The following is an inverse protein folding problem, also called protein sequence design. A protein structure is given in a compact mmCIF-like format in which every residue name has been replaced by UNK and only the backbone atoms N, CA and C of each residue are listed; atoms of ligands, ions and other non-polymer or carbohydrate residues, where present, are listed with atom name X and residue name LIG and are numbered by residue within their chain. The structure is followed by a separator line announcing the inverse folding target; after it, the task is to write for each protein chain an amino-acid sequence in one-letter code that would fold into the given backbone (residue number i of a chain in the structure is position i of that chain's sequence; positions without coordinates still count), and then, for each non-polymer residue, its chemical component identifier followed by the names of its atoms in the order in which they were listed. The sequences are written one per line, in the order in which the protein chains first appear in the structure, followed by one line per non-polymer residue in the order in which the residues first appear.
data_IF_564827479892
#
_entry.id   IF_564827479892
#
_cell.length_a   1.000
_cell.length_b   1.000
_cell.length_c   1.000
_cell.angle_alpha   90.00
_cell.angle_beta   90.00
_cell.angle_gamma   90.00
#
_symmetry.space_group_name_H-M   'P 1'
#
loop_
_entity.id
_entity.type
_entity.pdbx_description
1 polymer ?
#
# COMPACT_ATOMS: atom_id res chain seq x y z
N UNK A 1 -19.22 2.98 -0.40
CA UNK A 1 -18.38 2.99 0.12
C UNK A 1 -18.12 3.41 1.97
N UNK A 2 -17.91 2.39 2.82
CA UNK A 2 -17.71 2.43 3.91
C UNK A 2 -17.04 3.47 4.76
N UNK A 3 -17.50 4.03 5.68
CA UNK A 3 -16.71 4.93 6.21
C UNK A 3 -15.21 4.29 7.07
N UNK A 4 -13.81 5.11 7.43
CA UNK A 4 -13.06 4.53 7.45
C UNK A 4 -13.19 4.46 9.23
N UNK A 5 -12.62 3.66 9.34
CA UNK A 5 -12.59 3.34 11.07
C UNK A 5 -11.03 2.48 11.56
N UNK A 6 -11.15 3.07 12.61
CA UNK A 6 -9.75 2.56 12.71
C UNK A 6 -9.79 1.83 14.37
N UNK A 7 -9.52 0.86 14.92
CA UNK A 7 -9.56 0.54 16.21
C UNK A 7 -8.18 0.00 16.87
N UNK A 8 -7.83 1.10 17.63
CA UNK A 8 -6.67 0.69 18.22
C UNK A 8 -6.40 0.06 19.17
N UNK A 9 -5.02 -0.72 19.07
CA UNK A 9 -4.48 -1.33 20.21
C UNK A 9 -3.47 -1.32 21.32
N UNK A 10 -3.28 -1.93 22.05
CA UNK A 10 -1.67 -1.41 22.90
C UNK A 10 -0.48 -1.86 21.53
N UNK A 11 0.71 -0.98 21.84
CA UNK A 11 1.62 -1.09 20.27
C UNK A 11 2.26 -2.43 20.95
N UNK A 12 2.56 -3.37 19.80
CA UNK A 12 3.13 -4.60 20.38
C UNK A 12 3.89 -4.78 18.80
N UNK A 13 5.16 -5.30 18.77
CA UNK A 13 6.01 -6.02 17.71
C UNK A 13 5.11 -6.30 16.68
N UNK A 14 5.47 -5.91 15.47
CA UNK A 14 4.92 -6.91 14.44
C UNK A 14 5.70 -7.54 13.81
N UNK A 15 6.01 -9.35 13.61
CA UNK A 15 6.57 -10.13 13.65
C UNK A 15 6.09 -10.49 11.97
N UNK A 16 4.51 -10.21 11.59
CA UNK A 16 4.39 -10.49 10.51
C UNK A 16 5.06 -10.06 8.96
N UNK A 17 4.32 -10.29 7.96
CA UNK A 17 5.16 -9.56 7.11
C UNK A 17 5.00 -8.24 7.08
N UNK A 18 6.36 -7.85 6.23
CA UNK A 18 6.24 -6.59 6.07
C UNK A 18 7.42 -6.20 5.20
N UNK A 19 6.82 -5.92 3.58
CA UNK A 19 7.97 -5.41 2.80
C UNK A 19 7.11 -4.21 1.92
N UNK A 20 7.46 -3.26 1.49
CA UNK A 20 7.21 -2.05 0.91
C UNK A 20 8.06 -1.86 -0.46
N UNK A 21 7.82 -1.61 -1.79
CA UNK A 21 8.59 -0.67 -2.49
C UNK A 21 9.76 0.47 -1.65
N UNK A 22 11.11 0.59 -2.42
CA UNK A 22 11.74 1.74 -1.51
C UNK A 22 11.49 3.04 -2.00
N UNK A 23 11.71 4.34 -1.08
CA UNK A 23 10.65 5.31 -1.91
C UNK A 23 9.84 5.91 -1.09
N UNK A 24 9.44 6.88 -1.53
CA UNK A 24 8.12 8.02 -0.23
C UNK A 24 7.08 7.69 -0.96
N UNK A 25 6.72 7.15 -2.29
CA UNK A 25 5.83 6.74 -2.80
C UNK A 25 4.68 5.72 -2.44
N UNK A 26 5.20 4.90 -1.85
CA UNK A 26 5.32 3.72 -1.09
C UNK A 26 4.21 3.22 -0.38
N UNK A 27 3.78 4.01 1.10
CA UNK A 27 3.51 4.19 2.02
C UNK A 27 2.85 5.25 2.69
N UNK A 28 1.86 5.42 3.59
CA UNK A 28 1.43 6.74 3.88
C UNK A 28 2.68 7.38 5.27
N UNK A 29 2.11 8.88 5.61
CA UNK A 29 3.01 9.17 5.88
C UNK A 29 2.24 10.19 7.30
N UNK A 30 2.97 10.15 8.50
CA UNK A 30 2.12 11.54 9.52
C UNK A 30 2.94 11.87 9.44
N UNK A 31 2.67 13.42 9.46
CA UNK A 31 3.91 14.75 9.84
C UNK A 31 3.60 14.74 11.37
N UNK A 32 4.48 15.99 11.91
CA UNK A 32 4.42 16.41 13.53
C UNK A 32 2.98 17.01 13.92
N UNK A 33 1.70 16.97 13.48
CA UNK A 33 0.60 17.92 13.57
C UNK A 33 -0.33 16.61 13.49
N UNK A 34 -0.31 15.40 13.35
CA UNK A 34 -1.08 14.16 12.95
C UNK A 34 -1.85 14.42 11.90
N UNK A 35 -1.22 14.78 10.98
CA UNK A 35 -1.74 14.63 9.83
C UNK A 35 -1.34 13.93 8.49
N UNK A 36 -2.24 12.51 7.84
CA UNK A 36 -1.34 11.69 7.45
C UNK A 36 -1.66 12.25 6.15
N UNK A 37 -0.91 11.57 5.27
CA UNK A 37 -0.48 11.80 3.68
C UNK A 37 0.01 11.13 2.70
N UNK A 38 -0.22 11.24 1.85
CA UNK A 38 0.54 10.34 0.59
C UNK A 38 0.93 11.02 -0.54
N UNK A 39 2.23 10.50 -1.20
CA UNK A 39 3.18 11.23 -1.97
C UNK A 39 3.14 10.21 -2.86
N UNK A 40 3.07 10.78 -4.74
CA UNK A 40 2.64 9.92 -4.97
C UNK A 40 3.52 10.78 -6.83
N UNK A 41 4.09 10.39 -8.05
CA UNK A 41 4.30 11.03 -9.24
C UNK A 41 3.52 10.41 -9.91
N UNK A 42 2.99 11.25 -11.00
CA UNK A 42 2.28 11.15 -11.81
C UNK A 42 3.01 11.83 -12.93
N UNK A 43 2.54 11.54 -14.40
CA UNK A 43 3.15 12.10 -15.90
C UNK A 43 4.24 13.47 -15.46
N UNK A 44 4.65 13.89 -14.17
CA UNK A 44 5.72 14.71 -14.17
C UNK A 44 5.02 15.73 -12.83
N UNK A 45 4.12 15.40 -12.73
CA UNK A 45 3.97 16.08 -11.40
C UNK A 45 3.81 15.27 -9.69
N UNK A 46 4.13 16.08 -8.91
CA UNK A 46 4.72 15.79 -7.48
C UNK A 46 3.32 16.20 -6.83
N UNK A 47 2.57 15.23 -6.49
CA UNK A 47 1.01 14.80 -5.67
C UNK A 47 1.39 14.88 -4.04
N UNK A 48 1.29 15.95 -3.21
CA UNK A 48 1.12 15.76 -1.71
C UNK A 48 -0.21 15.72 -1.13
N UNK A 49 -0.98 14.46 -1.36
CA UNK A 49 -2.08 14.75 -0.90
C UNK A 49 -2.94 14.27 0.76
N UNK A 50 -3.29 15.42 1.46
CA UNK A 50 -3.64 15.08 2.93
C UNK A 50 -4.92 14.28 3.17
N UNK A 51 -4.69 13.19 3.94
CA UNK A 51 -5.90 12.07 3.85
C UNK A 51 -7.49 12.84 4.90
N UNK A 52 -8.22 13.19 4.54
CA UNK A 52 -9.93 14.21 5.25
C UNK A 52 -9.61 13.43 6.70
N UNK A 53 -9.87 14.61 7.09
CA UNK A 53 -9.73 14.26 8.46
C UNK A 53 -11.10 13.87 9.10
N UNK A 54 -10.61 12.56 9.97
CA UNK A 54 -11.76 12.07 10.92
C UNK A 54 -11.42 11.61 12.38
N UNK A 55 -12.30 11.66 13.21
CA UNK A 55 -11.55 11.22 14.35
C UNK A 55 -11.02 9.96 14.57
N UNK A 56 -11.22 8.81 13.83
CA UNK A 56 -10.68 7.63 13.30
C UNK A 56 -8.99 7.81 12.57
N UNK A 57 -9.61 8.74 11.62
CA UNK A 57 -7.91 9.26 10.97
C UNK A 57 -7.03 10.02 11.98
N UNK A 58 -7.53 10.81 12.64
CA UNK A 58 -6.72 11.78 13.75
C UNK A 58 -6.08 10.60 14.73
N UNK A 59 -6.81 9.52 15.56
CA UNK A 59 -6.56 8.42 16.48
C UNK A 59 -5.55 8.18 15.92
N UNK A 60 -5.62 7.38 14.58
CA UNK A 60 -4.43 6.72 13.84
C UNK A 60 -3.45 7.20 13.74
N UNK A 61 -3.33 8.65 13.53
CA UNK A 61 -2.28 9.92 13.34
C UNK A 61 -1.04 9.33 14.82
N UNK A 62 -2.36 10.13 15.63
CA UNK A 62 -1.78 10.29 16.94
C UNK A 62 -1.09 8.85 17.44
N UNK A 63 -1.30 7.92 17.50
CA UNK A 63 -0.67 6.67 17.26
C UNK A 63 0.44 6.20 17.04
N UNK A 64 0.32 6.75 15.82
CA UNK A 64 1.71 5.96 14.66
C UNK A 64 3.12 7.58 15.46
N UNK A 65 2.00 8.62 15.85
CA UNK A 65 3.25 9.56 16.24
C UNK A 65 4.08 9.30 17.67
N UNK A 66 3.10 9.20 18.22
CA UNK A 66 3.38 8.50 19.45
C UNK A 66 4.55 7.31 19.83
N UNK A 67 4.32 6.09 18.69
CA UNK A 67 5.43 5.15 18.87
C UNK A 67 6.45 5.71 18.00
N UNK A 68 6.24 6.69 17.63
CA UNK A 68 7.71 7.28 16.70
C UNK A 68 8.42 7.84 17.44
N UNK A 69 7.76 8.93 18.31
CA UNK A 69 8.42 9.53 19.50
C UNK A 69 8.69 8.80 20.44
N UNK A 70 8.05 7.77 20.72
CA UNK A 70 8.81 7.05 21.57
C UNK A 70 10.30 5.86 21.52
N UNK A 71 10.14 5.67 20.33
CA UNK A 71 11.23 4.63 19.72
C UNK A 71 11.93 5.09 19.04
N UNK A 72 12.16 6.67 18.61
CA UNK A 72 13.26 7.46 18.05
C UNK A 72 13.44 8.86 18.63
N UNK A 73 12.64 9.74 19.39
CA UNK A 73 12.46 10.76 20.11
C UNK A 73 12.18 12.10 19.03
N UNK A 74 11.52 11.54 17.98
CA UNK A 74 10.98 12.25 16.44
C UNK A 74 9.38 11.55 16.33
N UNK A 75 8.42 12.64 16.30
CA UNK A 75 7.26 12.01 15.84
C UNK A 75 7.49 12.27 14.27
N UNK A 76 6.18 12.03 13.33
CA UNK A 76 5.97 11.50 12.35
C UNK A 76 6.39 10.56 11.39
N UNK A 77 6.77 10.80 9.88
CA UNK A 77 7.32 9.33 8.99
C UNK A 77 6.36 8.37 8.58
N UNK A 78 7.11 7.23 8.08
CA UNK A 78 6.31 6.66 7.07
C UNK A 78 5.51 5.56 7.83
N UNK A 79 4.45 5.07 7.37
CA UNK A 79 3.72 3.86 7.76
C UNK A 79 2.71 3.25 7.13
N UNK A 80 2.49 1.75 7.13
CA UNK A 80 1.32 1.39 5.98
C UNK A 80 0.58 0.53 6.95
N UNK A 81 -0.67 0.17 5.74
CA UNK A 81 -1.86 -0.66 5.93
C UNK A 81 -1.78 -1.79 5.18
N UNK A 82 -1.68 -2.88 5.81
CA UNK A 82 -1.53 -4.02 4.99
C UNK A 82 -3.26 -4.52 4.53
N UNK A 83 -3.51 -5.50 3.21
CA UNK A 83 -4.21 -5.91 2.90
C UNK A 83 -5.04 -6.22 3.66
N UNK A 84 -4.98 -6.89 5.21
CA UNK A 84 -5.62 -7.27 6.40
C UNK A 84 -6.29 -6.40 7.57
N UNK A 85 -5.85 -4.48 6.91
CA UNK A 85 -6.46 -3.99 7.50
C UNK A 85 -5.22 -3.35 8.96
N UNK A 86 -4.29 -4.13 8.66
CA UNK A 86 -2.94 -3.88 9.96
C UNK A 86 -2.12 -2.68 9.60
N UNK A 87 -2.52 -1.50 10.68
CA UNK A 87 -1.71 -0.54 10.80
C UNK A 87 -0.51 -0.59 11.56
N UNK A 88 1.00 -0.87 10.33
CA UNK A 88 2.27 -1.24 10.79
C UNK A 88 2.76 -0.15 10.34
N UNK A 89 3.73 0.32 11.56
CA UNK A 89 4.53 1.25 11.89
C UNK A 89 5.96 0.76 12.16
N UNK A 90 7.10 1.21 11.03
CA UNK A 90 8.30 0.47 10.53
C UNK A 90 9.25 2.02 11.57
N UNK A 91 10.51 1.14 12.77
CA UNK A 91 10.89 2.03 13.59
C UNK A 91 12.47 2.42 12.43
N UNK A 92 12.56 4.06 12.73
CA UNK A 92 13.40 4.29 11.38
C UNK A 92 14.97 3.68 12.13
N UNK A 93 15.86 3.42 10.91
CA UNK A 93 17.23 2.98 11.38
C UNK A 93 17.09 1.18 11.78
N UNK A 94 15.59 0.59 12.06
CA UNK A 94 16.13 -0.56 12.91
C UNK A 94 15.09 -1.55 12.25
N UNK A 95 14.89 -2.78 12.23
CA UNK A 95 14.45 -3.95 11.67
C UNK A 95 13.26 -3.88 11.71
N UNK A 96 12.61 -3.19 13.36
CA UNK A 96 11.32 -3.26 14.22
C UNK A 96 10.42 -2.61 13.77
N UNK A 97 9.55 -2.89 13.93
CA UNK A 97 8.28 -3.06 13.11
C UNK A 97 7.09 -3.21 14.38
N UNK A 98 5.82 -1.96 14.68
CA UNK A 98 5.11 -2.01 15.78
C UNK A 98 4.03 -2.56 14.50
N UNK A 99 2.85 -2.98 15.55
CA UNK A 99 1.11 -2.90 15.05
C UNK A 99 0.86 -2.23 16.08
N UNK A 100 -0.37 -1.17 15.63
CA UNK A 100 -0.95 -0.06 16.57
C UNK A 100 -2.59 -0.78 16.62
N UNK A 101 -2.75 -1.02 15.44
CA UNK A 101 -4.59 -1.28 15.84
C UNK A 101 -5.13 -2.23 14.36
N UNK A 102 -6.12 -1.74 13.73
CA UNK A 102 -6.69 -2.51 12.82
C UNK A 102 -7.72 -1.71 11.94
N UNK A 103 -7.50 -1.08 10.66
CA UNK A 103 -8.20 -0.55 9.95
C UNK A 103 -8.87 -1.12 8.71
N UNK A 104 -10.40 -0.63 9.08
CA UNK A 104 -11.10 -0.94 8.28
C UNK A 104 -11.90 0.43 7.24
N UNK A 105 -12.36 0.04 5.94
CA UNK A 105 -13.11 1.18 5.53
C UNK A 105 -12.19 2.07 4.48
N UNK A 106 -12.44 2.78 3.92
CA UNK A 106 -11.70 3.82 2.83
C UNK A 106 -10.94 4.88 3.56
N UNK A 107 -9.67 4.94 3.59
CA UNK A 107 -9.25 6.52 3.73
C UNK A 107 -9.67 7.09 2.26
N UNK A 108 -10.31 8.55 2.74
CA UNK A 108 -10.05 9.33 1.24
C UNK A 108 -8.99 10.76 1.28
N UNK A 109 -8.58 11.03 0.01
CA UNK A 109 -7.62 12.18 0.13
C UNK A 109 -8.54 13.32 -0.45
N UNK A 110 -8.04 14.32 -0.16
CA UNK A 110 -8.53 15.73 -0.43
C UNK A 110 -7.61 16.05 -2.12
N UNK A 111 -8.27 16.64 -2.86
CA UNK A 111 -7.70 17.42 -3.96
C UNK A 111 -6.40 18.27 -3.46
N UNK A 112 -5.35 17.96 -3.40
CA UNK A 112 -4.53 19.26 -3.15
C UNK A 112 -4.28 20.68 -3.69
N UNK A 113 -5.64 20.43 -5.11
CA UNK A 113 -5.42 21.63 -5.98
C UNK A 113 -7.21 22.47 -5.95
N UNK A 114 -7.12 23.31 -6.29
CA UNK A 114 -8.92 23.99 -6.39
C UNK A 114 -9.22 23.86 -7.73
N UNK A 115 -8.37 23.46 -8.70
CA UNK A 115 -8.35 23.31 -10.33
C UNK A 115 -8.73 21.87 -11.11
N UNK A 116 -9.18 22.57 -12.04
CA UNK A 116 -10.30 20.91 -12.24
C UNK A 116 -9.64 20.29 -13.40
N UNK A 117 -7.66 20.02 -13.17
CA UNK A 117 -6.70 19.50 -13.91
C UNK A 117 -7.15 17.99 -14.03
N UNK A 118 -7.37 17.36 -13.38
CA UNK A 118 -8.14 15.61 -12.89
C UNK A 118 -9.06 15.66 -12.59
N UNK A 119 -9.66 16.03 -12.76
CA UNK A 119 -11.40 15.90 -12.52
C UNK A 119 -11.87 14.17 -12.54
N UNK A 120 -11.31 13.48 -13.10
CA UNK A 120 -11.44 11.78 -13.40
C UNK A 120 -11.11 10.96 -12.56
N UNK A 121 -10.06 11.62 -12.02
CA UNK A 121 -9.94 10.38 -9.99
C UNK A 121 -10.59 10.85 -8.96
N UNK A 122 -11.29 11.79 -8.93
CA UNK A 122 -11.84 12.34 -7.91
C UNK A 122 -13.85 12.25 -8.23
N UNK A 123 -14.22 12.08 -6.82
CA UNK A 123 -15.52 11.71 -7.33
C UNK A 123 -16.06 13.03 -7.18
N UNK A 124 -17.55 13.06 -7.00
CA UNK A 124 -18.30 14.30 -7.18
C UNK A 124 -18.30 14.99 -5.76
N UNK A 125 -17.98 14.88 -4.76
CA UNK A 125 -17.10 15.55 -3.46
C UNK A 125 -15.59 15.59 -3.74
N UNK A 126 -15.30 15.96 -4.44
CA UNK A 126 -13.68 15.92 -4.87
C UNK A 126 -12.59 15.21 -3.77
N UNK A 127 -12.97 14.09 -3.68
CA UNK A 127 -12.42 12.97 -2.94
C UNK A 127 -11.83 11.83 -3.79
N UNK A 128 -10.64 11.41 -3.14
CA UNK A 128 -9.76 10.29 -4.27
C UNK A 128 -10.05 9.14 -3.56
N UNK A 129 -9.96 8.06 -3.79
CA UNK A 129 -9.98 6.37 -2.53
C UNK A 129 -8.96 5.82 -3.63
N UNK A 130 -8.20 4.92 -2.77
CA UNK A 130 -7.55 3.58 -3.41
C UNK A 130 -8.47 2.29 -3.84
N UNK A 131 -9.44 2.14 -3.11
CA UNK A 131 -10.62 1.17 -3.16
C UNK A 131 -10.74 1.46 -4.77
N UNK A 132 -10.98 2.48 -5.50
CA UNK A 132 -11.75 2.25 -6.52
C UNK A 132 -11.00 1.49 -7.76
N UNK A 133 -11.21 0.49 -8.18
CA UNK A 133 -10.78 -0.29 -9.35
C UNK A 133 -12.35 -0.27 -10.49
N UNK A 134 -13.38 0.20 -10.43
CA UNK A 134 -14.68 0.76 -11.11
C UNK A 134 -14.11 0.71 -12.41
N UNK A 135 -14.10 0.31 -13.52
CA UNK A 135 -13.81 0.04 -15.42
C UNK A 135 -12.83 -0.32 -15.28
N UNK A 136 -11.82 -0.73 -14.92
CA UNK A 136 -10.44 -1.15 -14.92
C UNK A 136 -10.10 -2.08 -15.32
N UNK A 137 -9.59 -2.52 -16.42
CA UNK A 137 -9.40 -3.78 -16.93
C UNK A 137 -7.62 -4.33 -16.41
N UNK A 138 -7.65 -6.28 -16.34
CA UNK A 138 -6.27 -6.26 -16.73
C UNK A 138 -5.29 -5.54 -17.42
N UNK A 139 -3.95 -4.89 -16.67
CA UNK A 139 -3.29 -3.88 -17.76
C UNK A 139 -3.48 -2.41 -17.71
N UNK A 140 -4.22 -2.24 -17.35
CA UNK A 140 -5.00 -0.23 -17.37
C UNK A 140 -4.07 0.40 -16.49
N UNK A 141 -3.93 1.48 -17.21
CA UNK A 141 -2.88 2.20 -16.10
C UNK A 141 -3.54 2.73 -14.90
N UNK A 142 -2.78 2.46 -13.46
CA UNK A 142 -2.71 2.45 -12.73
C UNK A 142 -2.82 4.29 -12.38
N UNK A 143 -3.81 5.11 -12.05
CA UNK A 143 -3.37 6.56 -11.82
C UNK A 143 -3.40 6.79 -10.60
N UNK A 144 -3.02 6.02 -9.40
CA UNK A 144 -3.19 6.01 -7.86
C UNK A 144 -2.36 6.17 -7.92
N UNK A 145 -1.82 6.19 -6.18
CA UNK A 145 -0.57 6.08 -5.55
C UNK A 145 -0.21 4.26 -5.68
N UNK A 146 0.95 4.17 -5.98
CA UNK A 146 1.45 3.06 -5.90
C UNK A 146 2.19 2.26 -4.41
N UNK A 147 0.95 1.82 -3.62
CA UNK A 147 1.32 1.52 -2.21
C UNK A 147 0.56 0.28 -2.08
N UNK A 148 1.77 -0.49 -0.76
CA UNK A 148 0.71 -2.11 -0.72
C UNK A 148 1.96 -2.47 -0.09
N UNK A 149 1.83 -3.80 -0.06
CA UNK A 149 2.74 -5.17 0.35
C UNK A 149 3.47 -5.82 -0.61
N UNK A 150 4.62 -5.86 -0.67
CA UNK A 150 5.47 -6.32 -2.18
C UNK A 150 5.11 -7.75 -1.39
N UNK A 151 4.87 -8.63 -2.88
CA UNK A 151 4.72 -9.79 -3.01
C UNK A 151 5.61 -10.13 -4.43
N UNK A 152 6.04 -11.18 -4.65
CA UNK A 152 6.92 -12.16 -5.87
C UNK A 152 6.25 -13.12 -6.30
N UNK A 153 6.01 -13.18 -7.57
CA UNK A 153 5.73 -14.65 -8.78
C UNK A 153 7.11 -14.87 -9.01
N UNK A 154 7.34 -15.96 -8.70
CA UNK A 154 8.64 -16.95 -9.11
C UNK A 154 8.11 -17.37 -10.57
N UNK A 155 9.25 -17.69 -11.20
CA UNK A 155 9.01 -18.22 -12.61
C UNK A 155 8.55 -19.41 -12.83
N UNK A 156 8.23 -20.21 -11.72
CA UNK A 156 7.48 -21.30 -11.85
C UNK A 156 6.28 -21.18 -11.54
N UNK A 157 5.67 -20.55 -11.71
CA UNK A 157 4.38 -19.76 -11.19
C UNK A 157 3.81 -19.78 -9.74
N UNK A 158 4.56 -19.22 -9.24
CA UNK A 158 4.46 -19.08 -7.20
C UNK A 158 4.74 -17.86 -7.31
N UNK A 159 3.51 -17.86 -6.38
CA UNK A 159 3.08 -16.24 -5.28
C UNK A 159 4.21 -16.91 -4.38
N UNK A 160 5.15 -16.13 -3.88
CA UNK A 160 6.09 -15.82 -2.73
C UNK A 160 6.36 -15.15 -1.80
N UNK A 161 6.31 -14.55 -0.61
CA UNK A 161 6.93 -13.48 -0.11
C UNK A 161 8.23 -13.94 0.93
N UNK A 162 8.94 -12.93 1.40
CA UNK A 162 9.88 -13.19 2.13
C UNK A 162 9.27 -12.53 3.55
N UNK A 163 10.07 -13.28 4.87
CA UNK A 163 10.01 -13.52 6.02
C UNK A 163 11.22 -12.88 6.56
N UNK A 164 11.18 -11.96 7.42
CA UNK A 164 12.68 -11.88 7.89
C UNK A 164 12.45 -12.37 9.21
N UNK A 165 13.66 -13.43 9.80
CA UNK A 165 14.16 -14.10 10.82
C UNK A 165 15.12 -14.07 11.09
N UNK A 166 15.80 -13.92 12.47
CA UNK A 166 16.66 -14.47 13.20
C UNK A 166 18.00 -14.52 12.60
N UNK A 167 17.89 -15.06 11.25
CA UNK A 167 19.03 -15.86 10.84
C UNK A 167 19.01 -15.52 9.50
N UNK A 168 18.45 -14.46 8.70
CA UNK A 168 18.28 -13.85 7.84
C UNK A 168 16.38 -14.02 6.92
N UNK A 169 16.56 -14.14 5.55
CA UNK A 169 15.08 -13.96 5.39
C UNK A 169 14.87 -15.37 4.77
N UNK A 170 13.40 -15.72 4.60
CA UNK A 170 13.25 -16.66 4.73
C UNK A 170 12.16 -16.96 3.27
N UNK A 171 12.03 -17.61 2.33
CA UNK A 171 10.73 -17.68 1.21
C UNK A 171 9.93 -18.34 1.81
N UNK A 172 8.22 -18.17 1.61
CA UNK A 172 6.97 -18.24 1.79
C UNK A 172 6.09 -18.38 0.69
N UNK A 173 5.10 -19.53 1.23
CA UNK A 173 4.38 -19.75 -0.29
C UNK A 173 2.93 -18.94 0.43
N UNK A 174 2.09 -18.83 -0.05
CA UNK A 174 0.59 -18.78 0.58
C UNK A 174 0.10 -20.46 0.52
N UNK A 175 -1.01 -20.58 1.08
CA UNK A 175 -1.72 -22.16 1.47
C UNK A 175 -2.24 -22.19 0.47
N UNK A 176 -2.22 -21.58 -0.47
CA UNK A 176 -2.90 -21.78 -1.83
C UNK A 176 -2.40 -21.00 -3.05
N UNK A 177 -2.03 -21.38 -4.51
CA UNK A 177 -1.97 -20.72 -5.03
C UNK A 177 -3.00 -20.23 -5.78
N UNK A 178 -3.08 -18.95 -6.02
CA UNK A 178 -4.05 -18.16 -7.05
C UNK A 178 -3.58 -17.86 -8.64
N UNK A 179 -4.17 -19.43 -9.29
CA UNK A 179 -3.76 -19.48 -11.15
C UNK A 179 -4.30 -18.33 -11.94
N UNK A 180 -5.47 -17.61 -11.22
CA UNK A 180 -6.08 -16.52 -11.88
C UNK A 180 -5.60 -15.16 -12.10
N UNK A 181 -5.18 -15.06 -10.92
CA UNK A 181 -3.62 -13.55 -10.62
C UNK A 181 -2.38 -13.74 -11.46
N UNK A 182 -2.19 -14.80 -11.08
CA UNK A 182 -1.16 -15.67 -11.62
C UNK A 182 -0.74 -15.09 -13.05
N UNK A 183 -2.06 -15.76 -13.94
CA UNK A 183 -2.41 -15.90 -15.63
C UNK A 183 -2.37 -14.24 -15.63
N UNK A 184 -3.18 -13.18 -14.96
CA UNK A 184 -3.28 -11.74 -15.19
C UNK A 184 -2.24 -11.07 -15.29
N UNK A 185 -1.17 -11.80 -13.89
CA UNK A 185 0.42 -11.09 -13.74
C UNK A 185 1.10 -11.15 -14.98
N UNK A 186 1.40 -12.62 -15.51
CA UNK A 186 2.00 -12.87 -16.87
C UNK A 186 1.42 -12.48 -17.97
N UNK A 187 0.16 -11.97 -18.49
CA UNK A 187 -0.24 -11.45 -19.50
C UNK A 187 0.42 -9.91 -19.58
N UNK A 188 0.39 -9.23 -18.50
CA UNK A 188 1.12 -7.94 -18.26
C UNK A 188 3.00 -7.99 -18.23
N UNK A 189 3.57 -8.73 -17.15
CA UNK A 189 4.91 -9.33 -17.52
C UNK A 189 5.01 -10.34 -18.12
N UNK A 190 5.88 -10.70 -18.91
CA UNK A 190 5.62 -12.39 -19.52
C UNK A 190 7.16 -12.99 -19.28
N UNK A 191 6.65 -14.54 -19.23
CA UNK A 191 7.52 -15.04 -18.53
C UNK A 191 8.90 -15.06 -19.18
N UNK A 192 9.80 -15.69 -18.10
CA UNK A 192 11.48 -15.31 -18.02
C UNK A 192 12.05 -15.03 -16.80
N UNK A 193 10.97 -14.62 -15.91
CA UNK A 193 11.99 -13.91 -14.79
C UNK A 193 10.62 -13.66 -13.16
N UNK A 194 11.42 -13.62 -12.80
CA UNK A 194 10.94 -13.56 -11.12
C UNK A 194 9.43 -11.91 -11.61
N UNK A 195 8.91 -11.90 -10.94
CA UNK A 195 7.92 -10.52 -11.23
C UNK A 195 7.54 -10.20 -9.43
N UNK A 196 7.70 -9.09 -9.41
CA UNK A 196 7.55 -7.68 -8.28
C UNK A 196 5.60 -7.26 -8.28
N UNK A 197 5.49 -7.47 -7.40
CA UNK A 197 3.92 -6.64 -7.80
C UNK A 197 3.43 -6.54 -6.10
N UNK A 198 2.66 -5.67 -5.97
CA UNK A 198 2.08 -4.99 -4.54
C UNK A 198 0.55 -5.14 -4.45
N UNK A 199 0.33 -5.46 -3.15
CA UNK A 199 -1.16 -5.54 -2.61
C UNK A 199 -1.70 -4.85 -1.75
N UNK A 200 -2.25 -3.39 -2.08
CA UNK A 200 -2.81 -2.62 -1.46
C UNK A 200 -4.27 -3.14 -0.12
N UNK A 201 -4.42 -2.02 1.04
CA UNK A 201 -5.47 -2.39 1.76
C UNK A 201 -6.34 -3.06 1.50
N UNK A 202 -6.49 -2.79 0.08
CA UNK A 202 -8.05 -3.38 -0.35
C UNK A 202 -7.75 -4.24 -1.13
N UNK A 203 -7.49 -5.09 -1.29
CA UNK A 203 -6.24 -6.12 -1.98
C UNK A 203 -6.53 -5.85 -3.47
N UNK A 204 -6.50 -4.76 -3.95
CA UNK A 204 -6.04 -4.14 -5.17
C UNK A 204 -4.29 -4.59 -5.48
N UNK A 205 -4.04 -5.50 -6.60
CA UNK A 205 -3.26 -6.24 -7.18
C UNK A 205 -3.02 -4.99 -8.05
N UNK A 206 -1.29 -4.80 -8.02
CA UNK A 206 -0.54 -3.36 -9.21
C UNK A 206 0.56 -4.29 -9.34
N UNK A 207 1.11 -4.03 -10.54
CA UNK A 207 2.19 -4.47 -10.75
C UNK A 207 2.77 -3.01 -12.16
N UNK A 208 4.76 -3.01 -11.94
CA UNK A 208 4.56 -2.22 -12.93
C UNK A 208 4.37 -2.85 -14.43
N UNK A 209 4.26 -2.44 -15.59
CA UNK A 209 4.13 -2.86 -17.48
C UNK A 209 6.03 -2.14 -17.83
N UNK A 210 6.85 -2.28 -18.65
CA UNK A 210 7.33 -1.07 -19.52
C UNK A 210 7.10 -0.71 -20.42
N UNK A 211 6.87 0.45 -20.45
CA UNK A 211 6.14 1.24 -21.64
C UNK A 211 7.32 1.98 -22.74
N UNK A 212 8.38 1.93 -22.25
CA UNK A 212 9.43 2.16 -22.83
C UNK A 212 10.94 2.09 -22.42
N UNK A 213 12.19 2.54 -23.09
CA UNK A 213 13.59 2.33 -22.24
C UNK A 213 13.43 2.73 -20.60
N UNK A 214 14.35 1.81 -20.32
CA UNK A 214 13.97 2.36 -18.30
C UNK A 214 12.37 3.17 -17.83
N UNK A 215 11.64 3.39 -18.72
CA UNK A 215 10.02 3.58 -18.37
C UNK A 215 9.44 2.95 -18.06
N UNK A 216 8.50 2.78 -16.66
CA UNK A 216 8.06 1.67 -16.07
C UNK A 216 6.93 2.50 -15.57
N UNK A 217 5.76 1.94 -15.65
CA UNK A 217 4.19 2.32 -15.76
C UNK A 217 3.55 1.96 -14.83
N UNK A 218 2.83 1.88 -13.53
CA UNK A 218 2.17 1.21 -12.54
C UNK A 218 0.71 0.74 -13.18
N UNK A 219 0.37 -0.26 -13.23
CA UNK A 219 -0.93 -1.30 -14.06
C UNK A 219 -1.68 -1.68 -13.12
N UNK A 220 -3.00 -1.67 -13.35
CA UNK A 220 -3.64 -2.80 -12.35
C UNK A 220 -3.75 -4.14 -13.02
N UNK A 221 -3.80 -5.22 -11.91
CA UNK A 221 -4.02 -6.50 -12.39
C UNK A 221 -5.44 -7.08 -11.80
N UNK A 222 -5.69 -6.79 -10.72
CA UNK A 222 -7.12 -7.45 -10.54
C UNK A 222 -7.10 -7.40 -8.64
N UNK A 223 -8.08 -8.34 -8.36
CA UNK A 223 -7.91 -8.26 -6.54
C UNK A 223 -7.10 -9.52 -5.95
N UNK A 224 -6.70 -9.72 -5.03
CA UNK A 224 -6.54 -10.89 -4.58
C UNK A 224 -7.78 -11.54 -3.92
N UNK A 225 -7.42 -13.12 -3.82
CA UNK A 225 -8.96 -13.91 -3.39
C UNK A 225 -8.28 -13.97 -1.75
N UNK A 226 -8.94 -13.44 -0.64
CA UNK A 226 -8.45 -13.83 0.43
C UNK A 226 -8.66 -15.01 1.16
N UNK A 227 -9.64 -15.89 0.36
CA UNK A 227 -9.93 -17.68 0.99
C UNK A 227 -8.53 -18.43 0.03
N UNK A 228 -7.84 -17.80 -0.58
CA UNK A 228 -6.45 -18.67 -1.44
C UNK A 228 -5.48 -18.77 -0.62
N UNK A 229 -5.14 -16.85 -0.03
CA UNK A 229 -4.02 -16.88 0.26
C UNK A 229 -3.54 -17.00 1.74
N UNK A 230 -4.61 -16.96 2.35
CA UNK A 230 -3.95 -17.19 3.91
C UNK A 230 -5.73 -18.50 4.46
#
# INVERSE_FOLDING_TARGET
MSDFAFQPIQPRQWHGRYRRPAGNESAYHVNTQDVIRVFWRDSGYDYTCPVRETPDVRDMARDVNAIKLEKTGLPGGSFVINEFGKVICPVRNSHDRFLLGEASGSLCFENPWNDNGLLSLWNDNGLLSLCNDEGLNCGDRWQLPYMGIKYQLHENNKIYFWFVVADGARMHFPRCQDFDLIGKIRQIRPPGGGISFIVNQHGIVLTKKQVGPNQWQAVYVGRINYDRWF
#
